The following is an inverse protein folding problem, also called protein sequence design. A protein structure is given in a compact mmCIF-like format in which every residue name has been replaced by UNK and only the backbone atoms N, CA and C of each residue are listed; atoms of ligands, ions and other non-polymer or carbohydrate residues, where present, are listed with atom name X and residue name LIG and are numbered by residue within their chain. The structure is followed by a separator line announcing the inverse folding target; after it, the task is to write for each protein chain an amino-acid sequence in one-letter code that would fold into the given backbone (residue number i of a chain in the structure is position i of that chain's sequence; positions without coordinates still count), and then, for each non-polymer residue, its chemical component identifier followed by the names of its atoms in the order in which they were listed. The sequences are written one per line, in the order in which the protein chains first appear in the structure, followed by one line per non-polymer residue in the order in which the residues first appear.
data_IF_410995211213
#
_entry.id   IF_410995211213
#
_cell.length_a   1.000
_cell.length_b   1.000
_cell.length_c   1.000
_cell.angle_alpha   90.00
_cell.angle_beta   90.00
_cell.angle_gamma   90.00
#
_symmetry.space_group_name_H-M   'P 1'
#
loop_
_entity.id
_entity.type
_entity.pdbx_description
1 polymer ?
#
# COMPACT_ATOMS: atom_id res chain seq x y z
N UNK A 1 19.41 -11.53 -0.55
CA UNK A 1 18.59 -11.03 0.48
C UNK A 1 18.09 -9.81 0.51
N UNK A 2 18.98 -8.46 0.36
CA UNK A 2 17.99 -7.16 -0.01
C UNK A 2 17.56 -6.71 -1.16
N UNK A 3 17.27 -8.16 -2.08
CA UNK A 3 16.40 -8.15 -3.19
C UNK A 3 15.06 -8.39 -2.34
N UNK A 4 15.15 -9.68 -1.91
CA UNK A 4 14.32 -10.36 -0.99
C UNK A 4 13.80 -9.87 -0.18
N UNK A 5 14.31 -8.79 0.63
CA UNK A 5 13.58 -7.91 1.18
C UNK A 5 12.47 -7.02 1.11
N UNK A 6 13.13 -6.19 -0.16
CA UNK A 6 12.27 -5.03 -0.38
C UNK A 6 11.13 -5.55 -1.77
N UNK A 7 11.48 -6.59 -2.27
CA UNK A 7 10.16 -7.37 -2.69
C UNK A 7 9.06 -7.96 -2.56
N UNK A 8 9.39 -8.65 -0.98
CA UNK A 8 8.78 -9.72 -0.91
C UNK A 8 8.69 -9.25 0.68
N UNK A 9 9.68 -8.84 1.67
CA UNK A 9 9.41 -8.56 2.91
C UNK A 9 8.40 -7.68 3.20
N UNK A 10 9.28 -6.23 2.31
CA UNK A 10 8.63 -4.95 2.90
C UNK A 10 7.41 -4.54 2.31
N UNK A 11 6.93 -5.03 1.41
CA UNK A 11 5.40 -5.46 1.23
C UNK A 11 4.55 -6.22 1.85
N UNK A 12 4.74 -7.35 2.38
CA UNK A 12 3.97 -7.63 3.30
C UNK A 12 3.90 -7.20 5.13
N UNK A 13 5.06 -6.49 5.40
CA UNK A 13 4.69 -5.62 6.70
C UNK A 13 3.94 -4.54 6.34
N UNK A 14 4.36 -3.81 5.27
CA UNK A 14 3.60 -2.37 5.23
C UNK A 14 2.32 -2.68 4.86
N UNK A 15 1.74 -3.98 3.67
CA UNK A 15 0.36 -3.92 3.80
C UNK A 15 -0.45 -4.90 5.08
N UNK A 16 0.23 -5.17 5.75
CA UNK A 16 -0.11 -5.99 7.37
C UNK A 16 -0.22 -4.25 7.87
N UNK A 17 0.08 -3.71 7.97
CA UNK A 17 0.09 -2.07 8.82
C UNK A 17 -0.32 -1.50 8.59
N UNK A 18 -1.00 -1.27 7.15
CA UNK A 18 -1.52 -0.01 6.39
C UNK A 18 -3.16 -0.38 6.32
N UNK A 19 -3.36 -1.48 5.70
CA UNK A 19 -4.50 -1.92 5.17
C UNK A 19 -5.06 -3.36 6.45
N UNK A 20 -4.04 -3.76 6.84
CA UNK A 20 -4.57 -4.74 7.60
C UNK A 20 -4.74 -4.33 9.35
N UNK A 21 -3.92 -3.26 9.61
CA UNK A 21 -4.28 -3.09 11.23
C UNK A 21 -4.88 -1.58 11.14
N UNK A 22 -4.24 -0.49 10.31
CA UNK A 22 -4.76 0.73 10.14
C UNK A 22 -6.14 1.20 9.71
N UNK A 23 -6.34 0.75 8.28
CA UNK A 23 -7.35 0.90 7.74
C UNK A 23 -8.11 0.29 8.33
N UNK A 24 -8.31 -1.09 8.34
CA UNK A 24 -9.42 -1.63 8.64
C UNK A 24 -10.27 -1.16 10.38
N UNK A 25 -9.19 -0.27 11.40
CA UNK A 25 -9.32 0.25 12.82
C UNK A 25 -9.62 1.54 12.05
N UNK A 26 -9.60 2.40 11.32
CA UNK A 26 -10.46 3.60 11.30
C UNK A 26 -11.72 2.91 10.15
N UNK A 27 -12.13 2.28 9.59
CA UNK A 27 -12.83 1.75 8.83
C UNK A 27 -14.11 1.27 9.92
N UNK A 28 -13.85 1.18 10.91
CA UNK A 28 -14.85 1.37 12.27
C UNK A 28 -15.30 2.73 12.69
N UNK A 29 -14.48 3.47 12.51
CA UNK A 29 -14.61 4.90 12.79
C UNK A 29 -15.06 5.83 12.32
N UNK A 30 -14.91 5.84 11.07
CA UNK A 30 -15.26 7.02 10.00
C UNK A 30 -15.24 6.39 8.79
N UNK A 31 -15.76 7.56 7.98
CA UNK A 31 -16.16 6.84 6.77
C UNK A 31 -14.90 6.64 5.44
N UNK A 32 -16.16 5.76 4.62
CA UNK A 32 -14.47 4.47 3.98
C UNK A 32 -14.08 5.60 2.83
N UNK A 33 -14.50 6.44 2.08
CA UNK A 33 -13.51 7.47 1.10
C UNK A 33 -12.75 8.26 2.05
N UNK A 34 -12.60 8.82 3.24
CA UNK A 34 -11.66 9.41 4.59
C UNK A 34 -10.86 8.34 4.91
N UNK A 35 -10.83 7.35 5.18
CA UNK A 35 -10.25 6.52 5.39
C UNK A 35 -9.29 6.00 4.33
N UNK A 36 -9.84 5.42 3.42
CA UNK A 36 -9.03 5.03 2.05
C UNK A 36 -8.57 6.28 1.82
N UNK A 37 -8.24 7.09 1.17
CA UNK A 37 -7.78 8.63 0.83
C UNK A 37 -6.47 8.81 1.85
N UNK A 38 -7.55 8.84 3.10
CA UNK A 38 -6.46 9.01 4.51
C UNK A 38 -5.23 8.37 4.17
N UNK A 39 -4.93 6.99 4.16
CA UNK A 39 -4.33 5.79 4.49
C UNK A 39 -3.45 6.04 2.91
N UNK A 40 -4.37 6.55 2.24
CA UNK A 40 -3.09 6.14 0.76
C UNK A 40 -2.13 7.43 0.86
N UNK A 41 -3.00 8.53 1.25
CA UNK A 41 -2.19 10.05 1.66
C UNK A 41 -0.52 9.57 2.85
N UNK A 42 -1.10 9.59 3.66
CA UNK A 42 -0.24 8.74 3.96
C UNK A 42 1.33 7.84 3.68
N UNK A 43 0.11 6.73 3.28
CA UNK A 43 1.27 5.87 2.34
C UNK A 43 2.45 6.34 1.46
N UNK A 44 1.90 7.17 0.89
CA UNK A 44 2.43 7.72 -0.20
C UNK A 44 3.29 9.21 0.47
N UNK A 45 2.83 9.65 1.51
CA UNK A 45 4.12 11.06 2.09
C UNK A 45 4.90 10.70 2.97
N UNK A 46 5.02 9.61 3.63
CA UNK A 46 5.90 8.82 4.17
C UNK A 46 7.10 7.92 3.59
N UNK A 47 6.95 7.84 1.83
CA UNK A 47 8.37 7.92 1.10
C UNK A 47 9.01 8.98 0.87
N UNK A 48 8.43 10.01 1.10
CA UNK A 48 9.74 11.22 1.21
C UNK A 48 10.25 11.61 0.16
N UNK A 49 9.42 11.27 -0.94
CA UNK A 49 9.59 11.55 -2.58
C UNK A 49 8.94 12.24 -3.30
N UNK A 50 9.05 13.49 -3.29
CA UNK A 50 7.35 13.75 -3.89
C UNK A 50 7.23 13.66 -5.32
N UNK A 51 8.47 13.27 -6.46
CA UNK A 51 8.10 12.79 -7.89
C UNK A 51 7.57 11.65 -7.59
N UNK A 52 7.37 10.83 -6.49
CA UNK A 52 6.89 9.17 -6.21
C UNK A 52 5.21 9.35 -5.97
N UNK A 53 5.26 10.90 -5.22
CA UNK A 53 3.85 10.50 -4.82
C UNK A 53 2.74 10.38 -5.88
N UNK A 54 2.16 10.81 -6.64
CA UNK A 54 1.14 10.44 -7.37
C UNK A 54 0.95 8.98 -7.76
N UNK A 55 2.34 8.78 -8.22
CA UNK A 55 1.73 7.30 -8.26
C UNK A 55 1.30 6.32 -6.99
N UNK A 56 2.38 6.66 -6.02
CA UNK A 56 2.10 5.92 -4.90
C UNK A 56 0.88 6.10 -4.14
N UNK A 57 0.65 7.17 -4.17
CA UNK A 57 -1.14 7.83 -3.93
C UNK A 57 -2.27 7.13 -4.66
N UNK A 58 -1.79 6.87 -5.77
CA UNK A 58 -2.40 6.37 -6.67
C UNK A 58 -2.92 5.01 -6.21
N UNK A 59 -1.64 4.19 -6.55
CA UNK A 59 -1.44 2.95 -6.29
C UNK A 59 -2.10 2.08 -4.72
N UNK A 60 -2.12 3.10 -3.72
CA UNK A 60 -2.49 3.45 -2.33
C UNK A 60 -4.06 3.40 -2.48
N UNK A 61 -4.35 4.08 -3.44
CA UNK A 61 -6.37 4.34 -3.18
C UNK A 61 -6.27 2.70 -4.00
N UNK A 62 -5.58 2.37 -4.98
CA UNK A 62 -6.36 0.77 -5.47
C UNK A 62 -6.64 0.07 -4.72
N UNK A 63 -5.03 -0.46 -3.75
CA UNK A 63 -5.04 -1.83 -2.95
C UNK A 63 -5.94 -1.41 -1.90
N UNK A 64 -6.14 -0.35 -1.11
CA UNK A 64 -6.86 0.30 0.17
C UNK A 64 -8.42 0.18 -0.36
N UNK A 65 -8.87 0.41 -1.70
CA UNK A 65 -10.44 -0.22 -1.84
C UNK A 65 -10.31 -1.54 -1.79
N UNK A 66 -9.33 -2.27 -2.56
CA UNK A 66 -9.50 -3.38 -3.06
C UNK A 66 -9.38 -4.30 -1.48
N UNK A 67 -8.87 -4.08 -0.32
CA UNK A 67 -8.80 -4.34 0.82
C UNK A 67 -9.99 -4.29 1.46
N UNK A 68 -10.55 -3.41 1.10
CA UNK A 68 -11.72 -2.40 1.56
C UNK A 68 -12.82 -3.44 1.48
N UNK A 69 -12.97 -3.73 0.53
CA UNK A 69 -14.07 -4.33 -0.79
C UNK A 69 -14.03 -6.14 -0.69
N UNK A 70 -12.67 -6.23 -0.78
CA UNK A 70 -12.36 -7.87 -0.35
C UNK A 70 -12.42 -8.55 1.17
N UNK A 71 -12.10 -7.77 2.44
CA UNK A 71 -11.94 -7.73 3.53
C UNK A 71 -10.44 -8.66 3.98
N UNK A 72 -9.99 -8.87 2.41
CA UNK A 72 -8.57 -9.44 2.32
C UNK A 72 -7.73 -9.24 2.28
N UNK A 73 -6.23 -9.52 2.64
CA UNK A 73 -4.45 -8.45 2.27
C UNK A 73 -4.11 -9.32 1.10
N UNK A 74 -4.45 -10.76 0.62
CA UNK A 74 -3.75 -11.07 -0.64
C UNK A 74 -3.63 -10.16 -1.96
N UNK A 75 -4.49 -9.61 -2.00
CA UNK A 75 -4.33 -8.76 -3.31
C UNK A 75 -3.59 -7.75 -3.04
N UNK A 76 -3.89 -6.99 -2.39
CA UNK A 76 -2.98 -5.54 -1.89
C UNK A 76 -1.55 -6.41 -1.83
N UNK A 77 -1.15 -7.18 -1.09
CA UNK A 77 0.14 -7.91 -0.77
C UNK A 77 0.33 -8.40 -2.07
N UNK A 78 0.00 -8.94 -3.29
CA UNK A 78 0.46 -9.58 -4.58
C UNK A 78 0.71 -8.21 -5.26
N UNK A 79 -0.22 -6.82 -5.23
CA UNK A 79 0.11 -6.21 -6.10
C UNK A 79 0.90 -5.23 -5.53
N UNK A 80 1.15 -5.20 -4.05
CA UNK A 80 2.29 -4.42 -4.07
C UNK A 80 4.06 -5.20 -4.46
N UNK A 81 3.81 -6.75 -4.07
CA UNK A 81 5.43 -7.27 -4.41
C UNK A 81 4.96 -6.93 -5.98
N UNK A 82 4.13 -6.65 -6.62
CA UNK A 82 4.09 -6.74 -8.14
C UNK A 82 4.86 -4.91 -8.77
N UNK A 83 3.99 -3.96 -8.01
CA UNK A 83 4.74 -2.86 -8.20
C UNK A 83 5.75 -2.78 -7.73
N UNK A 84 6.67 -3.41 -6.49
CA UNK A 84 8.58 -3.27 -6.09
C UNK A 84 8.77 -3.63 -7.31
N UNK A 85 8.56 -5.24 -7.61
CA UNK A 85 9.32 -6.06 -8.25
C UNK A 85 9.91 -4.98 -9.81
N UNK A 86 8.25 -4.36 -10.32
CA UNK A 86 8.13 -3.40 -11.73
C UNK A 86 9.13 -2.54 -10.99
N UNK A 87 9.44 -1.71 -10.27
CA UNK A 87 10.40 -0.70 -10.27
C UNK A 87 11.29 -0.86 -9.94
N UNK A 88 11.63 -2.51 -9.11
CA UNK A 88 13.12 -2.48 -9.40
C UNK A 88 13.99 -2.79 -10.74
N UNK A 89 13.02 -3.83 -11.15
CA UNK A 89 13.14 -3.80 -12.82
C UNK A 89 13.35 -2.99 -13.75
N UNK A 90 13.19 -1.68 -13.36
CA UNK A 90 13.25 -0.38 -14.05
C UNK A 90 14.20 0.25 -14.08
N UNK A 91 15.05 0.04 -12.61
CA UNK A 91 16.00 0.79 -12.96
C UNK A 91 17.36 -0.03 -12.80
N UNK A 92 17.14 -1.64 -13.24
CA UNK A 92 18.22 -2.42 -13.52
C UNK A 92 18.43 -2.31 -14.56
#
# INVERSE_FOLDING_TARGET
VLFALVVFGAPIVEELFYRGLLQRSLLARFNDVVVVVGVATLFAAIHLRPIEYPGLFVFGLIVGVAAMLTGRLGMSIMAHIGFNLTGLLLVL
#
